data_IF_587856181861
#
_entry.id   IF_587856181861
#
_cell.length_a   1.000
_cell.length_b   1.000
_cell.length_c   1.000
_cell.angle_alpha   90.00
_cell.angle_beta   90.00
_cell.angle_gamma   90.00
#
_symmetry.space_group_name_H-M   'P 1'
#
loop_
_entity.id
_entity.type
_entity.pdbx_description
1 polymer ?
#
# COMPACT_ATOMS: atom_id res chain seq x y z
N UNK A 1 -11.36 -14.92 21.35
CA UNK A 1 -10.95 -13.82 21.00
C UNK A 1 -9.77 -13.60 20.31
N UNK A 2 -9.39 -14.15 18.60
CA UNK A 2 -8.79 -13.45 17.52
C UNK A 2 -7.73 -12.65 17.98
N UNK A 3 -6.48 -12.85 18.14
CA UNK A 3 -5.44 -11.80 18.23
C UNK A 3 -5.36 -10.63 16.88
N UNK A 4 -5.34 -9.52 17.11
CA UNK A 4 -5.22 -8.54 16.00
C UNK A 4 -4.40 -8.59 15.24
N UNK A 5 -4.26 -8.74 14.24
CA UNK A 5 -2.89 -8.34 13.03
C UNK A 5 -2.57 -7.37 13.18
N UNK A 6 -1.48 -6.56 13.33
CA UNK A 6 -0.79 -5.78 13.23
C UNK A 6 0.00 -5.32 11.93
N UNK A 7 0.78 -6.24 11.50
CA UNK A 7 1.20 -6.36 10.38
C UNK A 7 1.23 -7.65 9.39
N UNK A 8 1.31 -7.37 7.92
CA UNK A 8 0.63 -8.37 7.07
C UNK A 8 1.60 -7.90 5.91
N UNK A 9 2.44 -9.16 5.55
CA UNK A 9 3.69 -8.85 4.51
C UNK A 9 3.37 -10.37 3.51
N UNK A 10 3.62 -9.47 1.89
CA UNK A 10 3.95 -10.59 1.10
C UNK A 10 4.37 -10.59 0.05
N UNK A 11 5.32 -11.24 -0.49
CA UNK A 11 7.05 -11.06 -1.31
C UNK A 11 6.51 -11.75 -2.60
N UNK A 12 6.87 -10.82 -3.69
CA UNK A 12 7.03 -11.45 -5.18
C UNK A 12 8.90 -11.00 -5.98
N UNK A 13 9.00 -12.07 -6.48
CA UNK A 13 10.32 -11.37 -7.35
C UNK A 13 10.22 -10.85 -8.69
N UNK A 14 10.46 -9.63 -9.04
CA UNK A 14 10.61 -8.90 -10.18
C UNK A 14 11.36 -8.95 -11.19
N UNK A 15 11.41 -9.26 -12.45
CA UNK A 15 12.42 -9.49 -13.27
C UNK A 15 13.20 -7.95 -13.83
N UNK A 16 13.61 -7.09 -12.83
CA UNK A 16 14.00 -5.88 -12.68
C UNK A 16 15.07 -5.60 -11.41
N UNK A 17 16.35 -4.56 -12.02
CA UNK A 17 17.34 -4.40 -10.59
C UNK A 17 16.28 -3.59 -9.74
N UNK A 18 16.94 -3.80 -8.24
CA UNK A 18 16.16 -2.66 -7.14
C UNK A 18 15.90 -1.32 -8.13
N UNK A 19 16.97 -0.81 -7.93
CA UNK A 19 16.82 1.14 -8.03
C UNK A 19 15.99 1.07 -9.63
N UNK A 20 15.59 0.15 -10.39
CA UNK A 20 14.44 0.42 -11.60
C UNK A 20 12.53 0.05 -11.22
N UNK A 21 12.53 -0.93 -10.26
CA UNK A 21 11.51 -1.18 -9.02
C UNK A 21 11.33 -0.06 -8.12
N UNK A 22 12.17 0.27 -7.41
CA UNK A 22 12.05 1.56 -6.49
C UNK A 22 11.62 2.61 -7.24
N UNK A 23 12.58 3.11 -8.80
CA UNK A 23 11.36 4.27 -9.35
C UNK A 23 10.25 4.33 -9.90
N UNK A 24 9.66 2.80 -10.24
CA UNK A 24 8.33 2.78 -10.31
C UNK A 24 7.47 2.83 -9.47
N UNK A 25 8.14 2.31 -8.48
CA UNK A 25 7.14 2.80 -7.17
C UNK A 25 6.81 3.85 -6.58
N UNK A 26 8.16 4.30 -6.72
CA UNK A 26 8.22 6.16 -6.29
C UNK A 26 7.72 7.40 -6.93
N UNK A 27 7.66 6.78 -8.36
CA UNK A 27 6.30 7.67 -9.09
C UNK A 27 4.68 7.40 -8.49
N UNK A 28 4.01 8.01 -7.61
CA UNK A 28 2.81 7.53 -6.98
C UNK A 28 1.95 7.91 -8.45
N UNK A 29 2.02 7.86 -9.21
CA UNK A 29 0.90 8.34 -10.34
C UNK A 29 1.08 6.85 -10.92
N UNK A 30 1.96 6.47 -11.11
CA UNK A 30 1.72 4.68 -11.69
C UNK A 30 1.11 3.94 -10.94
N UNK A 31 0.90 4.37 -9.75
CA UNK A 31 0.46 3.46 -8.49
C UNK A 31 -1.24 2.76 -9.10
N UNK A 32 -2.05 3.58 -9.98
CA UNK A 32 -3.05 2.95 -10.52
C UNK A 32 -2.55 1.75 -11.48
N UNK A 33 -1.78 1.44 -11.92
CA UNK A 33 -1.11 -0.01 -12.90
C UNK A 33 -1.09 -0.94 -11.90
N UNK A 34 -0.69 -0.97 -10.86
CA UNK A 34 -0.67 -2.19 -10.33
C UNK A 34 -1.85 -2.01 -8.70
N UNK A 35 -2.01 -1.27 -8.20
CA UNK A 35 -3.28 -1.47 -7.23
C UNK A 35 -4.76 -1.90 -7.61
N UNK A 36 -5.09 -2.83 -7.05
CA UNK A 36 -6.96 -3.12 -7.18
C UNK A 36 -7.73 -2.03 -6.78
N UNK A 37 -7.61 -1.18 -6.39
CA UNK A 37 -8.06 -0.11 -5.56
C UNK A 37 -7.90 1.27 -6.30
N UNK A 38 -6.82 1.34 -6.50
CA UNK A 38 -6.53 2.61 -6.79
C UNK A 38 -7.20 3.07 -8.09
N UNK A 39 -7.57 4.32 -8.47
CA UNK A 39 -7.76 4.74 -10.00
C UNK A 39 -7.30 6.07 -10.82
N UNK A 40 -6.77 6.84 -9.11
CA UNK A 40 -6.25 8.16 -9.56
C UNK A 40 -5.20 8.58 -8.61
N UNK A 41 -4.39 9.18 -8.89
CA UNK A 41 -3.24 9.83 -7.27
C UNK A 41 -3.37 10.89 -8.17
N UNK A 42 -2.80 12.20 -6.95
CA UNK A 42 -2.75 13.47 -7.17
C UNK A 42 -1.67 13.79 -6.25
N UNK A 43 0.02 13.46 -6.69
CA UNK A 43 1.08 14.30 -5.97
C UNK A 43 0.81 15.40 -5.72
N UNK A 44 1.44 15.71 -3.96
CA UNK A 44 1.75 16.90 -4.18
C UNK A 44 3.35 17.25 -2.79
N UNK A 45 4.66 17.28 -3.44
CA UNK A 45 5.66 16.79 -3.06
C UNK A 45 5.58 15.49 -1.78
N UNK A 46 5.92 15.75 -0.57
CA UNK A 46 5.80 14.16 0.02
C UNK A 46 4.46 13.65 0.49
N UNK A 47 3.33 14.58 -0.14
CA UNK A 47 1.77 13.87 0.30
C UNK A 47 1.03 13.76 -1.08
N UNK A 48 0.22 12.81 -1.20
CA UNK A 48 -0.35 12.67 -2.23
C UNK A 48 -2.21 12.04 -1.72
N UNK A 49 -2.65 12.45 -3.09
CA UNK A 49 -4.19 11.83 -2.20
C UNK A 49 -4.56 10.79 -3.45
N UNK A 50 -4.81 10.09 -2.97
CA UNK A 50 -5.14 8.84 -3.69
C UNK A 50 -6.90 8.30 -4.11
N UNK A 51 -7.73 8.68 -5.30
CA UNK A 51 -8.70 8.22 -5.26
C UNK A 51 -8.73 6.49 -5.08
N UNK A 52 -9.34 5.44 -4.76
CA UNK A 52 -9.64 4.45 -4.60
C UNK A 52 -11.43 4.06 -5.03
N UNK A 53 -11.75 3.30 -5.64
CA UNK A 53 -13.04 2.38 -5.83
C UNK A 53 -12.44 1.19 -5.62
N UNK A 54 -13.94 0.99 -5.49
CA UNK A 54 -14.14 -1.00 -4.95
C UNK A 54 -15.28 -1.14 -4.88
N UNK A 55 -16.17 -2.46 -5.69
CA UNK A 55 -17.63 -2.41 -5.54
C UNK A 55 -18.39 -1.23 -5.48
N UNK A 56 -18.28 -0.53 -6.46
CA UNK A 56 -18.97 0.51 -6.37
C UNK A 56 -18.96 1.92 -5.75
N UNK A 57 -17.64 1.42 -4.24
CA UNK A 57 -17.86 2.21 -3.78
C UNK A 57 -16.14 3.21 -4.42
N UNK A 58 -16.89 4.70 -3.67
CA UNK A 58 -15.41 5.70 -4.01
C UNK A 58 -14.80 6.59 -2.84
N UNK A 59 -13.64 6.17 -2.44
CA UNK A 59 -13.47 7.44 -1.32
C UNK A 59 -11.73 7.68 -1.60
N UNK A 60 -11.77 8.60 -0.80
CA UNK A 60 -10.57 9.52 -1.39
C UNK A 60 -9.66 9.06 0.26
N UNK A 61 -8.06 9.40 -0.03
CA UNK A 61 -7.13 8.96 0.75
C UNK A 61 -5.96 9.94 0.87
N UNK A 62 -5.64 10.77 1.95
CA UNK A 62 -4.91 11.35 2.35
C UNK A 62 -3.23 10.61 2.49
N UNK A 63 -2.43 10.06 1.85
CA UNK A 63 -0.91 9.93 2.19
C UNK A 63 0.26 10.40 2.48
N UNK A 64 1.01 10.45 3.00
CA UNK A 64 2.37 10.88 3.71
C UNK A 64 3.53 9.87 3.22
N UNK A 65 4.33 10.41 2.26
CA UNK A 65 5.63 9.74 2.03
C UNK A 65 6.54 9.67 3.67
N UNK A 66 6.98 8.17 4.28
CA UNK A 66 7.84 8.45 5.13
C UNK A 66 8.89 7.82 4.74
N UNK A 67 8.98 6.98 4.07
CA UNK A 67 10.55 6.19 4.03
C UNK A 67 10.57 6.49 2.01
N UNK A 68 11.93 6.96 2.06
CA UNK A 68 11.89 7.06 0.17
C UNK A 68 14.15 6.74 0.48
N UNK A 69 14.15 5.45 0.45
CA UNK A 69 15.35 4.89 0.67
C UNK A 69 15.50 4.28 -1.39
N UNK A 70 16.30 4.68 -2.55
CA UNK A 70 16.70 4.70 -3.36
C UNK A 70 17.30 2.73 -3.20
N UNK A 71 16.49 2.22 -4.23
CA UNK A 71 17.17 0.94 -4.28
C UNK A 71 16.68 -0.11 -3.26
N UNK A 72 15.92 0.87 -1.90
CA UNK A 72 15.82 -0.51 -0.56
C UNK A 72 14.48 -0.28 -0.50
N UNK A 73 13.91 0.76 -0.21
CA UNK A 73 12.45 0.94 0.43
C UNK A 73 11.77 2.47 -0.07
N UNK A 74 10.33 1.92 -0.22
CA UNK A 74 9.70 2.99 -0.45
C UNK A 74 8.22 2.51 0.71
N UNK A 75 7.75 3.80 1.28
CA UNK A 75 6.38 3.42 2.35
C UNK A 75 5.72 5.17 2.63
N UNK A 76 4.83 4.98 2.95
CA UNK A 76 4.09 5.54 3.22
C UNK A 76 2.73 5.62 3.97
N UNK A 77 2.23 6.63 4.75
CA UNK A 77 0.85 6.77 5.55
C UNK A 77 0.00 6.78 5.55
N UNK A 78 -0.98 6.19 5.35
CA UNK A 78 -2.69 6.88 5.14
C UNK A 78 -3.03 7.48 6.71
N UNK A 79 -3.37 8.87 6.40
CA UNK A 79 -3.90 9.85 6.80
C UNK A 79 -4.99 10.11 6.81
N UNK A 80 -5.94 9.95 8.12
CA UNK A 80 -7.33 9.95 7.99
C UNK A 80 -7.70 11.55 9.38
N UNK A 81 -7.88 12.35 9.22
CA UNK A 81 -8.55 13.55 10.36
C UNK A 81 -6.90 14.13 10.53
N UNK A 82 -6.12 14.22 9.88
CA UNK A 82 -4.45 14.48 10.30
C UNK A 82 -3.70 13.23 10.87
N UNK A 83 -4.24 12.59 11.22
CA UNK A 83 -3.85 10.82 12.35
C UNK A 83 -3.15 9.98 11.32
N UNK A 84 -2.06 9.17 11.30
CA UNK A 84 -1.56 8.03 10.50
C UNK A 84 -2.53 7.03 10.68
N UNK A 85 -3.41 6.14 10.00
CA UNK A 85 -4.00 4.98 10.60
C UNK A 85 -3.14 3.93 9.98
N UNK A 86 -2.48 3.80 8.68
CA UNK A 86 -1.93 2.68 8.67
C UNK A 86 -0.71 3.03 7.60
N UNK A 87 0.66 2.18 7.67
CA UNK A 87 1.43 2.50 6.75
C UNK A 87 1.52 1.08 5.75
N UNK A 88 1.58 1.41 4.40
CA UNK A 88 1.82 0.36 3.62
C UNK A 88 3.63 0.70 3.03
N UNK A 89 4.40 -0.08 2.59
CA UNK A 89 5.58 -0.09 1.73
C UNK A 89 5.83 -1.38 1.23
N UNK A 90 6.79 -0.84 0.40
CA UNK A 90 7.55 -1.75 -0.45
C UNK A 90 9.49 -1.95 0.20
N UNK A 91 9.64 -3.08 0.40
CA UNK A 91 10.95 -3.39 0.54
C UNK A 91 11.98 -4.44 -0.82
N UNK A 92 13.01 -3.55 -0.97
CA UNK A 92 13.48 -4.38 -2.39
C UNK A 92 14.52 -5.12 -1.73
N UNK A 93 15.04 -6.08 -2.34
CA UNK A 93 15.89 -7.21 -1.90
C UNK A 93 16.55 -7.43 -3.07
N UNK A 94 17.68 -7.32 -3.44
CA UNK A 94 18.27 -7.92 -4.64
C UNK A 94 18.64 -9.72 -4.63
N UNK A 95 18.41 -9.98 -5.75
CA UNK A 95 18.29 -11.29 -6.30
C UNK A 95 19.37 -11.13 -7.84
N UNK A 96 19.48 -13.18 -7.57
CA UNK A 96 20.35 -13.04 -8.74
C UNK A 96 19.28 -12.98 -10.13
N UNK A 97 18.25 -13.04 -10.35
CA UNK A 97 16.94 -12.82 -11.22
C UNK A 97 16.64 -11.35 -11.27
N UNK A 98 16.91 -10.68 -10.33
CA UNK A 98 15.96 -9.43 -10.56
C UNK A 98 16.10 -8.71 -8.58
N UNK A 99 14.84 -8.41 -8.75
CA UNK A 99 14.37 -8.18 -7.45
C UNK A 99 13.42 -8.79 -6.32
N UNK A 100 13.49 -9.19 -5.20
CA UNK A 100 12.03 -9.82 -4.45
C UNK A 100 12.12 -8.80 -3.81
N UNK A 101 10.62 -8.03 -4.02
CA UNK A 101 9.69 -6.97 -3.36
C UNK A 101 8.86 -7.57 -2.12
N UNK A 102 8.91 -6.88 -1.80
CA UNK A 102 8.02 -7.20 -0.22
C UNK A 102 6.98 -6.01 0.44
N UNK A 103 6.09 -6.29 -0.35
CA UNK A 103 5.09 -5.73 -0.02
C UNK A 103 4.34 -5.75 1.66
N UNK A 104 4.32 -4.52 2.53
CA UNK A 104 4.00 -4.95 3.96
C UNK A 104 2.89 -3.98 3.74
N UNK A 105 1.70 -4.00 5.35
CA UNK A 105 0.94 -3.55 5.62
C UNK A 105 1.07 -3.36 7.28
N UNK A 106 1.45 -2.14 8.40
CA UNK A 106 0.69 -1.83 9.28
C UNK A 106 -0.05 -1.52 10.09
N UNK A 107 -0.78 -1.53 10.76
CA UNK A 107 -1.99 -1.27 11.82
C UNK A 107 -1.16 0.09 12.43
N UNK A 108 -1.44 1.45 12.15
CA UNK A 108 -0.50 2.44 13.30
C UNK A 108 -1.70 2.97 14.64
N UNK A 109 -2.89 2.24 14.27
CA UNK A 109 -3.91 2.79 15.32
C UNK A 109 -3.50 1.62 16.44
N UNK A 110 -2.53 2.49 17.65
CA UNK A 110 -2.28 0.89 18.59
C UNK A 110 -3.04 1.22 19.83
N UNK A 111 -3.30 2.27 20.40
CA UNK A 111 -4.29 2.74 21.13
C UNK A 111 -5.19 4.11 21.20
N UNK A 112 -6.64 3.71 22.34
CA UNK A 112 -7.19 5.30 22.78
C UNK A 112 -8.18 5.33 21.94
N UNK A 113 -8.99 6.60 22.15
CA UNK A 113 -10.59 7.05 21.69
C UNK A 113 -10.61 7.33 20.48
N UNK A 114 -9.39 7.68 19.79
CA UNK A 114 -8.53 8.07 18.65
C UNK A 114 -8.97 6.45 17.49
N UNK A 115 -8.46 5.40 18.03
CA UNK A 115 -8.50 4.01 17.56
C UNK A 115 -10.31 4.25 17.44
N UNK A 116 -11.17 4.41 17.82
CA UNK A 116 -12.40 4.22 18.07
C UNK A 116 -12.88 5.07 17.10
N UNK A 117 -12.84 6.46 17.00
CA UNK A 117 -13.04 6.91 15.44
C UNK A 117 -12.92 6.60 14.00
N UNK A 118 -11.32 6.11 14.43
CA UNK A 118 -10.91 5.81 13.28
C UNK A 118 -11.14 4.39 12.66
N UNK A 119 -11.38 3.18 13.72
CA UNK A 119 -12.36 2.39 13.29
C UNK A 119 -13.53 2.30 12.62
N UNK A 120 -14.30 3.18 13.26
CA UNK A 120 -15.90 3.63 12.62
C UNK A 120 -16.05 4.75 11.50
N UNK A 121 -14.76 5.30 11.24
CA UNK A 121 -14.83 6.06 9.93
C UNK A 121 -14.05 5.49 9.05
N UNK A 122 -13.49 4.26 9.54
CA UNK A 122 -12.70 3.19 8.29
C UNK A 122 -14.44 2.10 7.64
N UNK A 123 -14.76 1.50 8.49
CA UNK A 123 -15.68 1.01 8.66
C UNK A 123 -16.86 1.52 7.48
N UNK A 124 -16.95 3.02 7.62
CA UNK A 124 -17.66 3.61 6.99
C UNK A 124 -17.56 4.46 5.30
N UNK A 125 -16.07 4.40 5.54
CA UNK A 125 -15.51 4.91 4.21
C UNK A 125 -14.83 3.91 3.55
N UNK A 126 -14.54 2.10 4.10
CA UNK A 126 -14.35 1.55 3.16
C UNK A 126 -14.83 -0.07 3.06
N UNK A 127 -15.82 0.40 4.16
CA UNK A 127 -16.95 -0.55 3.87
C UNK A 127 -16.44 -2.39 4.50
N UNK A 128 -14.88 -2.12 4.82
CA UNK A 128 -14.36 -3.85 5.52
C UNK A 128 -14.09 -3.62 6.99
N UNK A 129 -15.00 -4.80 7.73
CA UNK A 129 -14.61 -4.81 8.82
C UNK A 129 -13.34 -5.31 9.57
N UNK A 130 -12.82 -5.08 10.16
CA UNK A 130 -11.78 -4.68 11.15
C UNK A 130 -11.07 -6.14 10.90
N UNK A 131 -12.10 -6.96 11.42
CA UNK A 131 -11.41 -8.49 11.53
C UNK A 131 -11.04 -9.12 10.08
N UNK A 132 -11.63 -8.66 9.32
CA UNK A 132 -11.37 -9.25 8.29
C UNK A 132 -10.33 -8.48 6.94
N UNK A 133 -9.72 -7.57 7.77
CA UNK A 133 -9.04 -6.35 7.05
C UNK A 133 -7.26 -7.38 6.97
N UNK A 134 -7.11 -7.70 7.22
CA UNK A 134 -5.74 -8.42 7.15
C UNK A 134 -6.04 -9.43 5.93
N UNK A 135 -6.84 -10.09 5.91
CA UNK A 135 -7.13 -10.70 5.09
C UNK A 135 -7.38 -10.35 3.61
N UNK A 136 -8.15 -9.54 3.93
CA UNK A 136 -8.75 -8.48 2.39
C UNK A 136 -7.44 -7.99 2.14
N UNK A 137 -6.46 -7.33 2.97
CA UNK A 137 -4.78 -6.73 2.78
C UNK A 137 -4.24 -7.84 1.45
N UNK A 138 -4.42 -8.97 2.41
CA UNK A 138 -3.30 -9.85 1.84
C UNK A 138 -3.64 -10.77 0.31
N UNK A 139 -4.89 -10.65 0.19
CA UNK A 139 -5.53 -11.09 -1.01
C UNK A 139 -5.01 -9.48 -2.05
N UNK A 140 -4.93 -8.43 -1.61
CA UNK A 140 -5.21 -7.21 -2.41
C UNK A 140 -3.49 -7.39 -2.92
N UNK A 141 -2.35 -7.40 -1.41
CA UNK A 141 -1.18 -7.08 -1.85
C UNK A 141 -0.87 -8.21 -2.94
N UNK A 142 -1.19 -9.78 -3.08
CA UNK A 142 -0.83 -10.71 -3.85
C UNK A 142 -1.33 -9.89 -5.10
N UNK A 143 -2.15 -9.41 -5.96
CA UNK A 143 -2.74 -9.26 -6.88
C UNK A 143 -1.87 -7.72 -7.48
N UNK A 144 -1.46 -6.66 -6.30
CA UNK A 144 -0.50 -6.02 -6.41
C UNK A 144 0.58 -6.25 -7.47
N UNK A 145 1.02 -7.17 -6.51
CA UNK A 145 2.53 -7.73 -6.78
C UNK A 145 2.68 -8.08 -7.99
N UNK A 146 1.70 -8.72 -8.07
CA UNK A 146 1.25 -9.74 -9.72
C UNK A 146 1.75 -8.20 -10.80
N UNK A 147 0.86 -7.48 -11.02
CA UNK A 147 0.12 -6.46 -11.74
C UNK A 147 1.52 -5.70 -11.30
N UNK A 148 2.35 -5.27 -10.68
CA UNK A 148 3.63 -4.41 -10.39
C UNK A 148 4.49 -5.74 -11.32
N UNK A 149 4.60 -6.65 -11.12
CA UNK A 149 5.69 -7.56 -11.94
C UNK A 149 5.46 -7.66 -13.51
N UNK A 150 3.85 -7.34 -13.90
CA UNK A 150 3.39 -7.25 -15.07
C UNK A 150 3.76 -6.15 -15.65
N UNK A 151 3.38 -5.22 -14.92
CA UNK A 151 3.92 -3.77 -15.43
C UNK A 151 5.45 -3.21 -15.26
N UNK A 152 6.28 -4.25 -14.97
CA UNK A 152 8.09 -4.04 -14.66
C UNK A 152 8.39 -5.46 -15.47
N UNK A 153 7.60 -5.89 -15.76
CA UNK A 153 8.28 -7.13 -16.86
C UNK A 153 8.50 -6.40 -18.73
N UNK A 154 9.32 -7.46 -19.54
CA UNK A 154 10.43 -7.08 -20.33
C UNK A 154 8.75 -6.65 -21.16
N UNK A 155 8.78 -5.76 -21.99
CA UNK A 155 7.73 -5.31 -23.21
C UNK A 155 7.60 -6.55 -23.90
N UNK A 156 6.38 -6.77 -24.07
CA UNK A 156 6.14 -8.00 -25.19
C UNK A 156 6.58 -7.55 -26.33
#
# INVERSE_FOLDING_TARGET
MTARVWTVEESLEVPLPPHAVYAALADVRRMREWSPEVIWVWPRGRRFVGVNRKAGWVWFGTCRIVVADPGREFAFDNITFGLPVARWGYRLTPTERGTLVTEYWTDLRRHGWRRRIAEVLGLVFTGTPPARRADHNRTGMRETLRRLRAACGPAA
#
